data_IF_175185340683
#
_entry.id   IF_175185340683
#
_cell.length_a   1.000
_cell.length_b   1.000
_cell.length_c   1.000
_cell.angle_alpha   90.00
_cell.angle_beta   90.00
_cell.angle_gamma   90.00
#
_symmetry.space_group_name_H-M   'P 1'
#
loop_
_entity.id
_entity.type
_entity.pdbx_description
1 polymer ?
#
# COMPACT_ATOMS: atom_id res chain seq x y z
N UNK A 1 50.72 -23.21 -39.01
CA UNK A 1 52.11 -22.99 -38.40
C UNK A 1 51.74 -21.15 -38.35
N UNK A 2 50.90 -21.00 -37.32
CA UNK A 2 51.57 -20.72 -36.08
C UNK A 2 52.96 -19.92 -35.42
N UNK A 3 52.35 -18.62 -35.10
CA UNK A 3 53.69 -17.97 -33.70
C UNK A 3 52.69 -16.75 -33.71
N UNK A 4 52.69 -16.04 -32.12
CA UNK A 4 52.29 -15.10 -31.64
C UNK A 4 53.49 -14.46 -31.80
N UNK A 5 53.35 -12.76 -30.92
CA UNK A 5 54.10 -13.34 -29.80
C UNK A 5 53.18 -11.94 -28.43
N UNK A 6 53.74 -12.36 -27.83
CA UNK A 6 52.89 -11.74 -26.21
C UNK A 6 53.95 -11.05 -25.75
N UNK A 7 53.55 -10.11 -25.13
CA UNK A 7 54.47 -9.38 -23.72
C UNK A 7 55.22 -7.93 -24.11
N UNK A 8 54.99 -7.34 -23.74
CA UNK A 8 54.93 -5.87 -22.51
C UNK A 8 54.23 -4.98 -22.31
N UNK A 9 53.63 -4.69 -20.82
CA UNK A 9 52.90 -3.58 -21.00
C UNK A 9 54.28 -2.11 -20.38
N UNK A 10 53.38 -1.03 -19.77
CA UNK A 10 53.87 -0.46 -19.19
C UNK A 10 52.16 0.20 -18.68
N UNK A 11 51.94 0.13 -17.21
CA UNK A 11 50.94 0.73 -16.14
C UNK A 11 51.25 2.57 -16.39
N UNK A 12 50.83 3.03 -15.95
CA UNK A 12 50.40 3.79 -14.67
C UNK A 12 49.03 4.26 -14.55
N UNK A 13 48.23 4.12 -13.75
CA UNK A 13 47.18 5.10 -13.14
C UNK A 13 47.52 6.43 -12.78
N UNK A 14 46.36 6.96 -13.05
CA UNK A 14 45.75 7.84 -11.84
C UNK A 14 43.95 7.58 -12.35
N UNK A 15 43.58 7.13 -10.85
CA UNK A 15 42.05 7.15 -10.63
C UNK A 15 41.94 8.30 -11.12
N UNK A 16 40.08 8.74 -11.75
CA UNK A 16 39.38 9.39 -11.41
C UNK A 16 38.00 8.45 -10.23
N UNK A 17 37.54 9.20 -9.78
CA UNK A 17 36.94 8.89 -8.62
C UNK A 17 35.34 9.24 -8.70
N UNK A 18 34.23 7.97 -9.20
CA UNK A 18 32.63 8.63 -9.11
C UNK A 18 31.99 8.38 -8.30
N UNK A 19 31.87 9.16 -7.13
CA UNK A 19 30.89 9.46 -6.23
C UNK A 19 29.96 10.31 -6.42
N UNK A 20 28.76 9.63 -6.96
CA UNK A 20 27.62 9.85 -7.26
C UNK A 20 26.84 8.62 -7.08
N UNK A 21 26.37 8.71 -6.32
CA UNK A 21 25.57 7.47 -5.70
C UNK A 21 23.84 8.52 -5.89
N UNK A 22 23.08 7.69 -6.47
CA UNK A 22 21.90 8.55 -6.72
C UNK A 22 20.98 8.40 -5.16
N UNK A 23 20.56 9.62 -4.52
CA UNK A 23 19.86 9.46 -3.59
C UNK A 23 18.09 8.58 -3.34
N UNK A 24 18.54 7.33 -3.06
CA UNK A 24 17.37 6.42 -2.20
C UNK A 24 17.04 6.94 -0.66
N UNK A 25 16.44 7.93 -0.92
CA UNK A 25 15.69 8.27 0.65
C UNK A 25 14.24 8.23 0.60
N UNK A 26 13.70 7.03 1.09
CA UNK A 26 12.32 7.16 1.55
C UNK A 26 12.14 5.40 2.21
N UNK A 27 12.46 4.61 3.06
CA UNK A 27 11.92 3.55 4.23
C UNK A 27 12.55 3.86 5.43
N UNK A 28 10.92 4.60 6.12
CA UNK A 28 10.25 4.55 7.78
C UNK A 28 10.18 3.03 7.73
N UNK A 29 11.37 2.51 8.13
CA UNK A 29 10.70 1.03 8.36
C UNK A 29 10.67 1.46 10.12
N UNK A 30 9.54 0.61 10.83
CA UNK A 30 8.88 1.01 12.07
C UNK A 30 9.70 -0.48 12.62
N UNK A 31 10.97 -0.77 13.44
CA UNK A 31 11.24 -1.82 13.19
C UNK A 31 11.06 -2.18 15.37
N UNK A 32 10.84 -2.95 15.43
CA UNK A 32 9.93 -3.30 17.10
C UNK A 32 11.44 -3.74 17.71
N UNK A 33 12.89 -3.11 17.28
CA UNK A 33 13.69 -3.11 18.69
C UNK A 33 13.96 -3.09 19.75
N UNK A 34 13.87 -4.14 20.27
CA UNK A 34 13.67 -5.14 21.63
C UNK A 34 14.36 -4.56 22.40
N UNK A 35 14.49 -3.17 23.08
CA UNK A 35 15.72 -2.64 24.02
C UNK A 35 16.59 -4.07 24.68
N UNK A 36 17.47 -4.20 24.33
CA UNK A 36 18.87 -4.89 25.05
C UNK A 36 19.55 -3.52 25.52
N UNK A 37 19.79 -3.49 26.98
CA UNK A 37 20.64 -2.12 27.37
C UNK A 37 21.79 -2.96 27.71
N UNK A 38 22.67 -1.56 26.62
CA UNK A 38 23.72 -1.46 26.97
C UNK A 38 24.99 -0.03 26.84
N UNK A 39 26.00 0.24 27.43
CA UNK A 39 25.83 1.76 28.30
C UNK A 39 26.56 2.37 27.09
N UNK A 40 27.15 3.99 27.45
CA UNK A 40 27.18 5.23 26.82
C UNK A 40 28.91 5.06 26.11
N UNK A 41 29.23 5.58 25.26
CA UNK A 41 30.63 6.26 25.08
C UNK A 41 30.77 7.40 23.96
N UNK A 42 30.83 8.46 24.39
CA UNK A 42 30.75 9.37 23.66
C UNK A 42 31.81 9.95 22.65
N UNK A 43 31.32 10.91 21.39
CA UNK A 43 32.12 11.49 20.87
C UNK A 43 31.66 11.96 19.12
N UNK A 44 31.56 13.17 18.56
CA UNK A 44 31.83 13.19 17.54
C UNK A 44 30.21 13.94 16.65
N UNK A 45 30.70 15.73 17.03
CA UNK A 45 30.01 16.56 16.56
C UNK A 45 29.67 16.30 14.95
N UNK A 46 28.52 16.26 14.21
CA UNK A 46 28.76 16.34 13.13
C UNK A 46 27.06 16.47 12.83
N UNK A 47 26.79 18.17 12.71
CA UNK A 47 25.61 18.78 12.17
C UNK A 47 24.42 18.03 10.72
N UNK A 48 24.16 17.17 11.19
CA UNK A 48 23.00 16.50 10.40
C UNK A 48 22.34 17.93 9.71
N UNK A 49 22.51 17.63 8.46
CA UNK A 49 21.61 18.67 7.85
C UNK A 49 20.07 18.55 8.11
N UNK A 50 19.29 19.37 8.65
CA UNK A 50 18.17 18.59 8.88
C UNK A 50 16.90 18.64 7.42
N UNK A 51 16.66 17.26 6.96
CA UNK A 51 16.35 16.73 6.66
C UNK A 51 14.04 17.75 5.94
N UNK A 52 14.67 18.44 5.57
CA UNK A 52 13.69 19.27 5.02
C UNK A 52 12.19 18.16 4.67
N UNK A 53 11.50 18.17 6.15
CA UNK A 53 10.18 17.28 6.08
C UNK A 53 9.19 18.60 5.19
N UNK A 54 8.70 17.81 4.10
CA UNK A 54 7.76 18.32 3.03
C UNK A 54 6.54 19.06 4.38
N UNK A 55 6.32 19.76 4.24
CA UNK A 55 4.71 20.38 4.94
C UNK A 55 4.26 19.77 3.96
N UNK A 56 2.83 18.94 4.55
CA UNK A 56 1.47 18.39 4.03
C UNK A 56 1.46 19.85 4.05
N UNK A 57 1.04 19.98 2.69
CA UNK A 57 -0.06 21.09 1.72
C UNK A 57 -1.04 20.88 1.60
N UNK A 58 -2.54 20.42 1.86
CA UNK A 58 -3.78 20.40 1.74
C UNK A 58 -4.04 20.66 0.38
N UNK A 59 -3.93 21.56 -0.24
CA UNK A 59 -3.92 22.92 -1.30
C UNK A 59 -3.18 22.02 -2.50
N UNK A 60 -2.44 21.71 -1.90
CA UNK A 60 -1.49 20.76 -3.75
C UNK A 60 -1.70 19.42 -4.05
N UNK A 61 -3.33 19.02 -3.21
CA UNK A 61 -3.63 17.27 -3.58
C UNK A 61 -4.59 18.13 -5.06
N UNK A 62 -4.50 18.50 -5.94
CA UNK A 62 -5.44 18.77 -6.94
C UNK A 62 -4.60 17.31 -8.03
N UNK A 63 -5.82 16.98 -8.82
CA UNK A 63 -5.57 15.44 -9.34
C UNK A 63 -4.30 15.78 -10.69
N UNK A 64 -3.34 15.26 -10.76
CA UNK A 64 -2.55 15.86 -12.18
C UNK A 64 -2.57 14.50 -12.91
N UNK A 65 -1.96 14.96 -14.32
CA UNK A 65 -1.78 13.22 -15.13
C UNK A 65 -0.30 12.80 -14.43
N UNK A 66 -0.20 11.38 -14.79
CA UNK A 66 0.91 10.55 -13.90
C UNK A 66 1.43 9.88 -15.42
N UNK A 67 2.30 9.64 -15.41
CA UNK A 67 3.46 9.05 -15.74
C UNK A 67 4.03 7.98 -15.54
N UNK A 68 4.27 6.76 -15.90
CA UNK A 68 5.30 5.94 -15.41
C UNK A 68 6.72 6.42 -14.99
N UNK A 69 7.21 5.40 -14.16
CA UNK A 69 8.65 5.58 -13.52
C UNK A 69 9.41 5.69 -15.05
N UNK A 70 9.64 5.26 -16.04
CA UNK A 70 10.05 5.18 -17.37
C UNK A 70 8.93 5.09 -18.50
N UNK A 71 9.51 5.30 -19.80
CA UNK A 71 8.43 5.84 -21.09
C UNK A 71 8.33 4.01 -21.56
N UNK A 72 9.45 3.07 -21.29
CA UNK A 72 9.57 2.09 -22.24
C UNK A 72 9.01 0.48 -22.16
N UNK A 73 8.17 0.24 -22.18
CA UNK A 73 7.76 -1.45 -21.82
C UNK A 73 8.71 -2.26 -22.44
N UNK A 74 9.90 -2.72 -21.65
CA UNK A 74 10.23 -3.48 -22.12
C UNK A 74 9.41 -5.29 -21.92
N UNK A 75 9.28 -5.57 -23.17
CA UNK A 75 8.59 -6.88 -23.14
C UNK A 75 9.21 -8.36 -22.38
N UNK A 76 10.54 -7.85 -22.88
CA UNK A 76 11.37 -9.41 -22.55
C UNK A 76 10.99 -9.17 -20.63
N UNK A 77 11.58 -8.40 -20.31
CA UNK A 77 11.12 -8.07 -18.66
C UNK A 77 10.03 -8.23 -17.78
N UNK A 78 8.82 -7.73 -18.60
CA UNK A 78 7.33 -8.05 -18.83
C UNK A 78 6.96 -9.03 -18.42
N UNK A 79 7.98 -9.99 -19.60
CA UNK A 79 7.46 -11.42 -19.10
C UNK A 79 8.16 -12.27 -18.10
N UNK A 80 9.07 -11.68 -17.84
CA UNK A 80 9.72 -12.08 -16.81
C UNK A 80 8.72 -11.96 -15.47
N UNK A 81 8.35 -10.67 -15.14
CA UNK A 81 7.80 -10.03 -14.31
C UNK A 81 6.52 -10.96 -13.95
N UNK A 82 5.88 -11.15 -15.24
CA UNK A 82 4.74 -11.51 -15.09
C UNK A 82 4.32 -13.22 -14.86
N UNK A 83 5.75 -13.97 -15.56
CA UNK A 83 6.17 -15.36 -14.92
C UNK A 83 5.89 -15.58 -13.39
N UNK A 84 6.99 -14.76 -12.28
CA UNK A 84 7.16 -14.08 -11.45
C UNK A 84 5.91 -14.44 -10.38
N UNK A 85 5.12 -13.06 -11.05
CA UNK A 85 3.61 -12.85 -10.43
C UNK A 85 3.02 -13.86 -10.62
N UNK A 86 2.97 -14.90 -11.39
CA UNK A 86 2.09 -16.43 -11.63
C UNK A 86 2.39 -17.00 -10.75
N UNK A 87 3.36 -17.14 -10.86
CA UNK A 87 4.26 -18.22 -10.04
C UNK A 87 4.00 -17.94 -8.36
N UNK A 88 4.17 -16.25 -7.99
CA UNK A 88 3.58 -15.97 -6.53
C UNK A 88 1.97 -16.12 -6.31
N UNK A 89 1.33 -15.79 -7.24
CA UNK A 89 -0.52 -16.38 -7.24
C UNK A 89 -0.23 -17.54 -7.00
N UNK A 90 0.12 -18.35 -7.60
CA UNK A 90 0.21 -19.89 -7.13
C UNK A 90 0.59 -20.30 -6.47
N UNK A 91 1.57 -19.88 -5.71
CA UNK A 91 2.31 -20.23 -4.12
C UNK A 91 1.59 -19.29 -3.59
N UNK A 92 0.64 -18.54 -3.41
CA UNK A 92 -0.08 -18.08 -2.31
C UNK A 92 -1.35 -18.63 -2.57
N UNK A 93 -1.56 -19.00 -3.53
CA UNK A 93 -3.05 -19.64 -3.25
C UNK A 93 -3.23 -20.91 -2.49
N UNK A 94 -2.14 -21.36 -2.73
CA UNK A 94 -2.39 -23.63 -1.98
C UNK A 94 -1.58 -22.72 -0.66
N UNK A 95 -1.60 -21.82 0.04
CA UNK A 95 -0.68 -21.23 1.37
C UNK A 95 -1.33 -21.76 2.45
N UNK A 96 -1.42 -21.53 3.69
CA UNK A 96 -2.05 -21.81 5.04
C UNK A 96 -3.10 -20.18 4.97
N UNK A 97 -2.07 -19.20 4.97
CA UNK A 97 -2.52 -17.93 5.07
C UNK A 97 -3.88 -17.62 3.92
N UNK A 98 -3.52 -17.65 2.74
CA UNK A 98 -4.58 -17.70 1.72
C UNK A 98 -6.37 -18.72 1.62
N UNK A 99 -5.94 -19.45 2.22
CA UNK A 99 -7.40 -20.45 2.62
C UNK A 99 -7.61 -19.86 3.37
N UNK A 100 -6.92 -19.23 4.88
CA UNK A 100 -7.62 -18.58 5.95
C UNK A 100 -8.54 -17.39 6.05
N UNK A 101 -7.49 -16.73 4.75
CA UNK A 101 -8.35 -15.70 4.02
C UNK A 101 -9.05 -15.22 3.51
N UNK A 102 -9.06 -16.47 2.60
CA UNK A 102 -10.75 -16.70 2.03
C UNK A 102 -11.85 -17.54 2.24
N UNK A 103 -11.58 -18.08 3.64
CA UNK A 103 -12.82 -18.91 4.84
C UNK A 103 -12.92 -17.70 5.22
N UNK A 104 -12.07 -16.22 5.86
CA UNK A 104 -12.84 -15.51 6.63
C UNK A 104 -14.09 -14.53 6.25
N UNK A 105 -13.87 -14.40 4.76
CA UNK A 105 -14.56 -13.77 3.78
C UNK A 105 -15.82 -14.19 4.04
N UNK A 106 -16.31 -15.62 3.95
CA UNK A 106 -17.40 -16.17 5.10
C UNK A 106 -18.02 -15.72 6.22
N UNK A 107 -17.52 -15.15 7.08
CA UNK A 107 -17.04 -14.46 8.60
C UNK A 107 -18.21 -13.46 8.23
N UNK A 108 -19.45 -13.56 9.28
CA UNK A 108 -20.32 -12.93 9.31
C UNK A 108 -20.26 -10.89 9.34
N UNK A 109 -19.05 -10.69 10.19
CA UNK A 109 -18.38 -9.50 10.50
C UNK A 109 -17.81 -8.92 8.87
N UNK A 110 -17.30 -9.70 7.83
CA UNK A 110 -16.66 -9.20 6.58
C UNK A 110 -17.72 -9.07 5.68
N UNK A 111 -18.80 -10.56 5.48
CA UNK A 111 -19.29 -10.93 4.36
C UNK A 111 -20.95 -10.03 4.89
N UNK A 112 -21.31 -9.57 5.82
CA UNK A 112 -22.18 -8.37 6.29
C UNK A 112 -21.32 -6.88 5.81
N UNK A 113 -19.97 -6.55 6.15
CA UNK A 113 -19.63 -5.44 5.26
C UNK A 113 -19.68 -5.46 3.99
N UNK A 114 -18.93 -6.45 3.59
CA UNK A 114 -19.41 -6.44 1.89
C UNK A 114 -20.65 -6.20 1.54
N UNK A 115 -21.96 -6.70 1.76
CA UNK A 115 -22.81 -6.76 1.06
C UNK A 115 -23.63 -5.45 1.45
N UNK A 116 -22.85 -4.81 2.71
CA UNK A 116 -23.79 -3.65 3.38
C UNK A 116 -23.26 -2.02 2.31
N UNK A 117 -22.14 -2.42 1.78
CA UNK A 117 -21.62 -1.13 1.02
C UNK A 117 -22.46 -1.10 -0.49
N UNK A 118 -22.83 -2.27 -0.96
CA UNK A 118 -24.00 -2.36 -1.77
C UNK A 118 -24.90 -2.48 -1.68
N UNK A 119 -25.86 -0.99 -2.33
CA UNK A 119 -26.91 -0.90 -2.58
C UNK A 119 -27.50 -1.42 -3.41
N UNK A 120 -29.18 -1.76 -3.26
CA UNK A 120 -29.66 -2.74 -4.24
C UNK A 120 -30.22 -1.53 -5.19
N UNK A 121 -29.95 -2.01 -6.47
CA UNK A 121 -30.02 -1.51 -7.62
C UNK A 121 -32.12 -1.90 -8.18
N UNK A 122 -32.53 -0.70 -8.49
CA UNK A 122 -33.71 -0.68 -8.80
C UNK A 122 -34.20 -1.77 -9.29
N UNK A 123 -34.55 -3.14 -9.12
CA UNK A 123 -35.24 -4.23 -10.02
C UNK A 123 -34.08 -5.08 -11.11
N UNK A 124 -33.09 -4.99 -10.57
CA UNK A 124 -31.53 -5.56 -11.16
C UNK A 124 -30.11 -6.21 -10.47
N UNK A 125 -30.70 -5.90 -9.20
CA UNK A 125 -29.67 -6.73 -7.90
C UNK A 125 -28.61 -5.83 -7.25
N UNK A 126 -27.61 -5.86 -6.93
CA UNK A 126 -26.98 -5.45 -5.99
C UNK A 126 -25.97 -4.21 -6.96
N UNK A 127 -25.48 -2.90 -6.24
CA UNK A 127 -24.58 -2.45 -7.40
C UNK A 127 -23.14 -3.12 -6.96
N UNK A 128 -22.13 -3.01 -8.58
CA UNK A 128 -20.84 -3.76 -8.09
C UNK A 128 -20.02 -3.07 -7.83
N UNK A 129 -19.04 -3.68 -7.33
CA UNK A 129 -18.07 -3.07 -6.75
C UNK A 129 -16.54 -2.43 -7.37
N UNK A 130 -16.04 -1.37 -7.08
CA UNK A 130 -15.01 -1.03 -8.05
C UNK A 130 -13.62 -1.06 -6.94
N UNK A 131 -12.94 -1.96 -7.50
CA UNK A 131 -11.48 -2.43 -6.50
C UNK A 131 -10.59 -1.47 -7.01
N UNK A 132 -9.67 -0.65 -5.96
CA UNK A 132 -8.73 0.15 -6.13
C UNK A 132 -7.76 -0.23 -5.17
N UNK A 133 -6.72 -0.50 -6.05
CA UNK A 133 -5.07 -0.68 -5.37
C UNK A 133 -4.09 0.15 -5.34
N UNK A 134 -3.87 1.16 -4.33
CA UNK A 134 -2.78 1.57 -4.09
C UNK A 134 -2.01 1.41 -3.27
N UNK A 135 -0.55 1.97 -3.66
CA UNK A 135 0.70 2.39 -2.79
C UNK A 135 1.14 0.86 -3.33
N UNK A 136 1.08 -0.04 -4.11
CA UNK A 136 1.90 -1.44 -4.21
C UNK A 136 2.96 -1.40 -4.03
N UNK A 137 3.42 -0.14 -4.80
CA UNK A 137 4.99 -0.73 -4.41
C UNK A 137 6.03 -1.14 -6.15
N UNK A 138 7.19 -1.01 -6.09
CA UNK A 138 7.97 -1.53 -7.57
C UNK A 138 7.61 -3.20 -7.23
N UNK A 139 7.25 -3.57 -8.31
CA UNK A 139 6.53 -5.15 -8.19
C UNK A 139 7.84 -5.94 -8.43
N UNK A 140 8.61 -5.16 -9.75
CA UNK A 140 9.61 -5.96 -10.25
C UNK A 140 10.82 -6.19 -8.95
N UNK A 141 11.14 -5.35 -8.37
CA UNK A 141 12.03 -4.82 -7.06
C UNK A 141 11.76 -5.48 -5.97
N UNK A 142 10.77 -5.70 -5.27
CA UNK A 142 10.51 -6.33 -3.83
C UNK A 142 9.26 -7.15 -4.27
N UNK A 143 9.84 -8.37 -2.76
CA UNK A 143 8.91 -9.66 -2.70
C UNK A 143 7.45 -9.19 -2.49
N UNK A 144 7.73 -7.98 -1.82
CA UNK A 144 6.19 -7.71 -0.86
C UNK A 144 4.84 -7.16 -1.47
N UNK A 145 5.53 -6.29 -2.71
CA UNK A 145 4.49 -5.62 -3.81
C UNK A 145 4.45 -6.90 -4.39
N UNK A 146 4.83 -8.09 -4.48
CA UNK A 146 4.57 -8.93 -5.55
C UNK A 146 3.59 -10.14 -4.87
N UNK A 147 3.56 -10.50 -3.79
CA UNK A 147 2.71 -10.65 -2.47
C UNK A 147 1.23 -10.10 -2.15
N UNK A 148 1.49 -8.43 -2.47
CA UNK A 148 0.19 -7.79 -2.31
C UNK A 148 -0.72 -8.12 -4.03
N UNK A 149 0.11 -7.90 -4.94
CA UNK A 149 -0.34 -7.93 -6.29
C UNK A 149 -1.13 -9.12 -6.09
N UNK A 150 -0.58 -10.21 -6.01
CA UNK A 150 -1.04 -11.52 -5.86
C UNK A 150 -2.09 -11.87 -4.90
N UNK A 151 -2.28 -11.37 -4.03
CA UNK A 151 -3.58 -11.28 -3.09
C UNK A 151 -4.83 -10.19 -3.69
N UNK A 152 -4.31 -9.46 -3.87
CA UNK A 152 -5.45 -8.37 -5.05
C UNK A 152 -5.71 -9.22 -5.64
N UNK A 153 -5.20 -9.46 -6.63
CA UNK A 153 -5.31 -10.40 -8.00
C UNK A 153 -7.02 -11.75 -7.72
N UNK A 154 -6.00 -12.22 -6.18
CA UNK A 154 -6.61 -13.31 -6.42
C UNK A 154 -8.04 -13.18 -5.65
N UNK A 155 -8.20 -12.00 -4.38
CA UNK A 155 -9.55 -11.55 -4.53
C UNK A 155 -10.54 -11.34 -4.97
N UNK A 156 -9.81 -10.65 -6.07
CA UNK A 156 -10.51 -9.92 -7.60
C UNK A 156 -11.37 -11.17 -7.74
N UNK A 157 -10.33 -12.47 -7.72
CA UNK A 157 -11.75 -13.93 -8.58
C UNK A 157 -12.17 -13.96 -7.45
N UNK A 158 -11.87 -13.99 -6.39
CA UNK A 158 -12.99 -14.74 -5.24
C UNK A 158 -14.46 -13.88 -5.35
N UNK A 159 -14.17 -12.20 -5.69
CA UNK A 159 -15.40 -11.48 -5.34
C UNK A 159 -16.00 -11.50 -7.05
N UNK A 160 -15.45 -12.07 -7.91
CA UNK A 160 -16.19 -12.87 -9.09
C UNK A 160 -17.21 -11.02 -10.04
N UNK A 161 -18.10 -11.56 -10.02
CA UNK A 161 -18.95 -10.91 -11.13
C UNK A 161 -19.34 -9.46 -9.90
N UNK A 162 -18.94 -9.18 -9.19
CA UNK A 162 -19.60 -8.46 -7.68
C UNK A 162 -18.28 -7.25 -8.31
N UNK A 163 -17.08 -7.43 -8.99
CA UNK A 163 -16.34 -6.84 -9.24
C UNK A 163 -16.77 -5.91 -10.68
N UNK A 164 -17.01 -4.79 -11.04
CA UNK A 164 -17.03 -4.28 -12.25
C UNK A 164 -15.68 -3.66 -12.63
N UNK A 165 -14.72 -3.30 -11.47
CA UNK A 165 -13.80 -3.15 -12.42
C UNK A 165 -12.41 -2.72 -11.52
N UNK A 166 -11.43 -2.81 -11.82
CA UNK A 166 -10.01 -3.10 -10.55
C UNK A 166 -8.87 -2.30 -11.03
N UNK A 167 -8.56 -1.50 -10.88
CA UNK A 167 -7.61 -0.27 -10.53
C UNK A 167 -6.62 -0.19 -9.84
N UNK A 168 -5.38 -0.14 -10.52
CA UNK A 168 -4.25 0.26 -9.76
C UNK A 168 -3.04 1.27 -9.63
N UNK A 169 -3.46 2.14 -8.96
CA UNK A 169 -2.23 3.27 -8.98
C UNK A 169 -0.91 3.30 -8.06
N UNK A 170 0.58 3.33 -8.27
CA UNK A 170 1.55 3.38 -7.63
C UNK A 170 2.40 4.33 -8.17
N UNK A 171 2.73 5.69 -8.05
CA UNK A 171 3.68 6.48 -8.02
C UNK A 171 5.25 6.20 -8.92
N UNK A 172 5.51 4.74 -8.26
CA UNK A 172 7.13 3.95 -8.53
C UNK A 172 6.72 2.93 -9.34
N UNK A 173 5.45 2.69 -10.41
CA UNK A 173 5.64 2.13 -11.18
C UNK A 173 5.72 2.36 -12.55
N UNK A 174 7.49 1.72 -12.87
CA UNK A 174 7.51 1.62 -14.08
C UNK A 174 6.62 1.04 -15.92
N UNK A 175 6.89 2.01 -16.88
CA UNK A 175 5.91 1.22 -17.75
C UNK A 175 5.97 0.03 -17.88
N UNK A 176 6.68 -0.90 -17.82
CA UNK A 176 7.15 -2.00 -17.76
C UNK A 176 5.76 -3.02 -16.83
N UNK A 177 6.37 -2.05 -15.73
CA UNK A 177 5.21 -2.41 -14.41
C UNK A 177 3.75 -2.44 -14.33
N UNK A 178 3.62 -1.47 -15.45
CA UNK A 178 2.21 -1.41 -15.85
C UNK A 178 1.40 -1.48 -16.76
N UNK A 179 2.35 -2.67 -17.75
CA UNK A 179 1.73 -3.42 -18.79
C UNK A 179 1.62 -4.78 -18.23
N UNK A 180 2.46 -5.31 -17.24
CA UNK A 180 2.31 -6.65 -16.54
C UNK A 180 0.68 -6.18 -15.75
N UNK A 181 0.52 -5.36 -15.09
CA UNK A 181 -0.96 -5.26 -14.13
C UNK A 181 -2.03 -4.95 -15.53
N UNK A 182 -1.66 -4.55 -16.06
CA UNK A 182 -2.91 -4.49 -17.32
C UNK A 182 -2.97 -5.88 -17.97
N UNK A 183 -2.02 -6.67 -17.88
CA UNK A 183 -1.97 -8.08 -18.70
C UNK A 183 -2.76 -9.21 -17.07
N UNK A 184 -2.71 -8.87 -16.28
CA UNK A 184 -3.36 -9.30 -14.90
C UNK A 184 -4.69 -8.76 -14.79
N UNK A 185 -5.22 -8.13 -15.95
CA UNK A 185 -6.48 -7.28 -15.89
C UNK A 185 -7.14 -5.81 -15.54
N UNK A 186 -5.83 -5.45 -14.71
CA UNK A 186 -6.29 -4.51 -14.03
C UNK A 186 -6.14 -3.30 -14.80
N UNK A 187 -6.81 -1.94 -14.51
CA UNK A 187 -6.72 -0.73 -15.06
C UNK A 187 -5.49 0.39 -14.36
N UNK A 188 -4.30 0.61 -15.22
CA UNK A 188 -3.37 1.99 -14.53
C UNK A 188 -4.29 3.14 -14.34
N UNK A 189 -4.33 3.49 -13.11
CA UNK A 189 -4.82 5.45 -13.21
C UNK A 189 -3.93 6.07 -13.95
N UNK A 190 -4.57 6.83 -14.24
CA UNK A 190 -3.09 7.79 -14.86
C UNK A 190 -3.52 9.09 -14.68
N UNK A 191 -4.10 9.45 -13.38
CA UNK A 191 -4.25 10.68 -12.63
C UNK A 191 -3.58 10.49 -11.38
N UNK A 192 -2.43 11.19 -10.93
CA UNK A 192 -2.58 10.61 -9.73
C UNK A 192 -3.27 11.65 -8.54
N UNK A 193 -4.24 11.08 -8.54
CA UNK A 193 -5.21 11.77 -7.58
C UNK A 193 -4.90 11.81 -5.89
N UNK A 194 -3.38 11.58 -5.46
CA UNK A 194 -3.01 11.67 -3.74
C UNK A 194 -4.07 10.90 -2.96
N UNK A 195 -4.44 9.96 -3.49
CA UNK A 195 -5.40 9.29 -2.29
C UNK A 195 -6.73 9.88 -2.71
N UNK A 196 -7.43 11.20 -3.06
CA UNK A 196 -8.79 11.89 -2.75
C UNK A 196 -9.37 10.85 -4.16
N UNK A 197 -9.45 10.00 -3.98
CA UNK A 197 -10.98 9.53 -4.88
C UNK A 197 -12.00 9.43 -4.21
N UNK A 198 -13.62 10.00 -4.84
CA UNK A 198 -14.65 10.21 -3.88
C UNK A 198 -15.23 9.10 -4.69
N UNK A 199 -16.17 8.51 -3.41
CA UNK A 199 -16.58 7.12 -3.70
C UNK A 199 -18.20 8.08 -3.98
N UNK A 200 -18.87 6.93 -4.77
CA UNK A 200 -20.37 7.49 -5.33
C UNK A 200 -21.50 5.91 -4.54
N UNK A 201 -22.87 6.62 -4.54
CA UNK A 201 -23.81 5.57 -4.26
C UNK A 201 -23.89 4.44 -5.04
N UNK A 202 -23.53 4.94 -6.55
CA UNK A 202 -23.46 4.24 -7.52
C UNK A 202 -22.51 2.99 -7.64
N UNK A 203 -21.73 3.27 -7.14
CA UNK A 203 -19.88 2.72 -7.35
C UNK A 203 -19.48 2.64 -5.94
N UNK A 204 -19.90 1.24 -5.07
CA UNK A 204 -19.20 1.62 -3.92
C UNK A 204 -17.47 1.03 -4.16
N UNK A 205 -16.77 1.39 -3.26
CA UNK A 205 -15.25 1.33 -3.84
C UNK A 205 -14.60 0.25 -2.48
N UNK A 206 -13.99 -0.51 -2.88
CA UNK A 206 -13.07 -1.26 -2.45
C UNK A 206 -11.57 -1.18 -2.30
N UNK A 207 -11.20 -0.35 -1.43
CA UNK A 207 -9.76 -0.02 -1.81
C UNK A 207 -8.54 -0.97 -0.71
N UNK A 208 -7.40 -1.46 -1.35
CA UNK A 208 -5.91 -2.00 -0.99
C UNK A 208 -5.32 -1.23 -0.66
N UNK A 209 -5.04 -0.97 0.32
CA UNK A 209 -4.04 -0.14 0.39
C UNK A 209 -2.68 -0.38 1.86
N UNK A 210 -2.60 -1.32 1.52
CA UNK A 210 -1.46 -2.40 2.92
C UNK A 210 -0.38 -1.42 2.42
N UNK A 211 0.86 -1.33 3.42
CA UNK A 211 1.67 -0.39 3.88
C UNK A 211 1.57 0.67 2.98
N UNK A 212 0.58 1.39 2.66
CA UNK A 212 0.64 2.96 2.56
C UNK A 212 0.68 3.92 3.30
N UNK A 213 1.17 5.09 3.08
CA UNK A 213 1.76 6.08 4.19
C UNK A 213 0.06 6.96 4.51
N UNK A 214 0.33 7.03 6.01
CA UNK A 214 -0.69 7.99 6.78
C UNK A 214 -1.54 8.52 5.93
N UNK A 215 -0.35 9.84 5.20
CA UNK A 215 -1.07 11.11 4.41
C UNK A 215 -2.25 10.23 3.49
N UNK A 216 -2.17 8.90 2.60
CA UNK A 216 -2.31 8.20 1.55
C UNK A 216 -4.23 7.79 2.08
N UNK A 217 -4.09 7.30 3.46
CA UNK A 217 -5.81 7.09 4.27
C UNK A 217 -6.40 9.03 4.25
N UNK A 218 -5.13 9.45 5.11
CA UNK A 218 -6.24 10.65 5.41
C UNK A 218 -6.39 11.60 3.96
N UNK A 219 -6.01 11.33 3.38
CA UNK A 219 -6.43 12.08 1.82
C UNK A 219 -8.05 11.36 1.79
N UNK A 220 -8.02 9.88 1.27
CA UNK A 220 -9.11 9.24 0.87
C UNK A 220 -10.25 9.42 2.23
N UNK A 221 -9.87 9.27 3.72
CA UNK A 221 -10.77 9.35 4.44
C UNK A 221 -11.35 11.01 4.80
N UNK A 222 -10.53 11.93 4.20
CA UNK A 222 -11.16 13.59 3.96
C UNK A 222 -12.55 13.59 3.09
N UNK A 223 -11.48 13.18 1.77
CA UNK A 223 -12.03 13.47 0.43
C UNK A 223 -13.71 12.89 0.52
N UNK A 224 -14.21 11.53 1.67
CA UNK A 224 -15.30 10.59 1.89
C UNK A 224 -15.57 11.24 3.21
N UNK A 225 -15.44 11.91 3.67
CA UNK A 225 -16.08 12.47 4.80
C UNK A 225 -17.24 12.62 5.42
N UNK A 226 -18.02 12.20 4.80
CA UNK A 226 -19.92 12.07 5.11
C UNK A 226 -19.88 10.57 5.38
N UNK A 227 -20.96 10.16 6.10
CA UNK A 227 -22.09 9.03 6.35
C UNK A 227 -21.91 8.79 5.05
N UNK A 228 -23.07 9.33 4.19
CA UNK A 228 -22.97 8.28 2.77
C UNK A 228 -22.27 7.79 2.18
N UNK A 229 -20.82 8.48 2.26
CA UNK A 229 -19.92 8.09 1.39
C UNK A 229 -18.62 6.98 2.06
N UNK A 230 -18.67 7.36 3.30
CA UNK A 230 -17.91 6.27 4.42
C UNK A 230 -19.03 5.13 4.23
N UNK A 231 -19.80 4.27 4.73
CA UNK A 231 -20.46 3.61 4.32
C UNK A 231 -20.36 2.83 3.06
N UNK A 232 -20.11 3.51 2.12
CA UNK A 232 -20.13 2.78 1.10
C UNK A 232 -18.58 2.68 -0.15
N UNK A 233 -17.51 2.52 1.32
CA UNK A 233 -16.27 1.90 1.61
C UNK A 233 -15.79 0.76 2.16
N UNK A 234 -15.37 0.31 1.74
CA UNK A 234 -13.94 -0.68 2.30
C UNK A 234 -12.91 -0.41 2.32
N UNK A 235 -11.98 -0.61 3.00
CA UNK A 235 -10.33 -0.54 2.87
C UNK A 235 -9.58 -1.64 3.84
N UNK A 236 -8.75 -2.24 3.12
CA UNK A 236 -8.00 -3.36 3.36
C UNK A 236 -6.43 -2.65 3.00
N UNK A 237 -6.37 -2.20 5.03
CA UNK A 237 -4.75 -1.41 4.92
C UNK A 237 -4.46 -1.46 5.99
N UNK A 238 -3.63 -0.74 6.54
CA UNK A 238 -2.65 -0.96 7.74
C UNK A 238 -3.71 -0.66 8.59
N UNK A 239 -3.72 -1.16 10.15
CA UNK A 239 -4.44 -0.97 11.17
C UNK A 239 -4.45 0.44 11.81
N UNK A 240 -6.03 1.64 11.51
CA UNK A 240 -5.54 2.76 12.06
C UNK A 240 -5.50 2.86 13.38
N UNK A 241 -5.81 1.58 14.49
CA UNK A 241 -5.54 1.35 15.96
C UNK A 241 -3.79 1.23 16.35
N UNK A 242 -3.02 0.64 15.39
CA UNK A 242 -1.52 1.14 15.37
C UNK A 242 -1.78 2.46 15.16
N UNK A 243 -1.92 3.44 14.46
CA UNK A 243 -1.43 4.87 14.31
C UNK A 243 -2.09 5.79 15.82
N UNK A 244 -3.25 5.17 16.54
CA UNK A 244 -3.47 6.15 17.40
C UNK A 244 -2.76 5.13 18.94
N UNK A 245 -2.12 4.29 18.77
CA UNK A 245 -1.01 3.32 19.30
C UNK A 245 0.19 4.85 19.84
N UNK A 246 0.44 4.60 18.35
CA UNK A 246 1.86 5.20 18.13
C UNK A 246 1.75 6.98 18.60
N UNK A 247 0.69 7.10 18.48
CA UNK A 247 0.37 8.46 19.02
C UNK A 247 0.02 8.68 20.06
N UNK A 248 -0.83 8.35 21.18
CA UNK A 248 -0.85 7.97 22.52
C UNK A 248 0.81 7.55 23.54
N UNK A 249 1.27 6.17 22.69
CA UNK A 249 2.49 5.86 23.43
C UNK A 249 3.94 6.69 22.95
N UNK A 250 3.77 7.59 22.30
CA UNK A 250 5.03 8.61 21.55
C UNK A 250 4.86 10.08 21.57
N UNK A 251 3.76 10.66 22.82
CA UNK A 251 3.25 11.24 23.21
C UNK A 251 4.10 12.51 23.47
N UNK A 252 5.45 12.04 24.82
CA UNK A 252 6.79 12.77 24.48
C UNK A 252 7.87 12.88 23.34
N UNK A 253 7.33 11.91 22.44
CA UNK A 253 8.81 12.16 20.78
C UNK A 253 8.40 13.00 20.00
N UNK A 254 9.22 13.75 19.14
CA UNK A 254 9.16 14.89 18.27
C UNK A 254 8.04 14.35 16.91
N UNK A 255 8.86 12.54 16.63
CA UNK A 255 7.69 12.05 15.90
C UNK A 255 5.71 12.32 15.90
N UNK A 256 5.09 12.47 17.25
CA UNK A 256 3.75 12.00 17.54
C UNK A 256 3.06 13.22 16.80
N UNK A 257 3.27 14.26 17.16
CA UNK A 257 2.53 15.65 16.31
C UNK A 257 3.05 16.01 15.05
N UNK A 258 3.56 15.06 14.34
CA UNK A 258 3.69 14.84 13.05
C UNK A 258 2.67 14.35 12.54
N UNK A 259 2.58 13.10 13.07
CA UNK A 259 1.40 11.67 12.60
C UNK A 259 0.02 12.17 12.99
N UNK A 260 -0.35 13.25 14.39
CA UNK A 260 -1.63 13.51 14.57
C UNK A 260 -2.08 14.79 13.78
N UNK A 261 -1.29 15.41 12.72
CA UNK A 261 -1.61 16.68 12.15
C UNK A 261 -1.72 16.16 10.75
N UNK A 262 -1.18 14.69 10.04
CA UNK A 262 -1.00 14.09 9.04
C UNK A 262 -2.31 13.00 9.18
N UNK A 263 -2.33 12.60 9.80
CA UNK A 263 -3.68 11.28 9.81
C UNK A 263 -5.08 11.67 10.99
N UNK A 264 -5.18 13.35 11.00
CA UNK A 264 -6.35 13.47 11.91
C UNK A 264 -7.73 12.84 11.89
N UNK A 265 -7.78 12.72 10.36
CA UNK A 265 -9.13 11.45 9.58
C UNK A 265 -8.78 10.27 10.03
N UNK A 266 -7.72 9.70 10.48
CA UNK A 266 -7.59 8.15 10.56
C UNK A 266 -7.45 7.83 11.59
N UNK A 267 -7.27 8.56 12.64
CA UNK A 267 -7.29 8.84 14.03
C UNK A 267 -8.81 9.10 14.43
N UNK A 268 -9.82 10.04 13.90
CA UNK A 268 -11.13 10.26 14.23
C UNK A 268 -11.95 8.88 13.87
N UNK A 269 -11.70 8.36 12.48
CA UNK A 269 -12.29 7.03 12.08
C UNK A 269 -12.53 5.88 12.90
N UNK A 270 -11.49 6.06 14.05
CA UNK A 270 -11.22 4.82 14.39
C UNK A 270 -12.52 4.77 15.68
N UNK A 271 -13.23 5.47 16.34
CA UNK A 271 -14.40 5.75 16.95
C UNK A 271 -15.58 4.86 15.75
N UNK A 272 -15.40 4.90 14.97
CA UNK A 272 -16.63 3.96 14.26
C UNK A 272 -16.29 2.93 12.98
N UNK A 273 -14.99 3.39 12.53
CA UNK A 273 -14.61 2.37 11.83
C UNK A 273 -14.58 0.74 12.63
N UNK A 274 -15.09 -0.40 12.11
CA UNK A 274 -14.66 -1.42 12.56
C UNK A 274 -13.58 -2.31 11.83
N UNK A 275 -12.80 -2.71 12.53
CA UNK A 275 -11.25 -3.15 12.30
C UNK A 275 -11.61 -4.80 12.02
N UNK A 276 -11.81 -5.56 10.99
CA UNK A 276 -11.22 -6.95 11.15
C UNK A 276 -9.73 -7.30 11.10
N UNK A 277 -8.65 -7.90 11.62
CA UNK A 277 -7.48 -7.67 11.74
C UNK A 277 -7.00 -9.45 10.10
N UNK A 278 -6.07 -8.65 9.03
CA UNK A 278 -6.49 -10.08 8.09
C UNK A 278 -4.54 -10.92 9.13
N UNK A 279 -5.36 -11.98 9.47
CA UNK A 279 -4.78 -13.37 10.53
C UNK A 279 -3.87 -13.65 9.73
N UNK A 280 -2.15 -13.38 9.99
CA UNK A 280 -1.15 -13.67 9.95
C UNK A 280 -0.73 -14.84 11.12
N UNK A 281 -0.97 -16.13 10.71
CA UNK A 281 -0.09 -17.41 11.27
C UNK A 281 1.44 -17.33 11.19
N UNK A 282 2.67 -17.01 11.95
CA UNK A 282 3.64 -17.10 11.44
C UNK A 282 4.19 -18.49 11.81
N UNK A 283 3.96 -19.27 10.62
CA UNK A 283 4.53 -20.20 10.52
C UNK A 283 5.80 -20.52 9.54
N UNK A 284 6.74 -21.77 9.51
CA UNK A 284 7.88 -21.55 9.14
C UNK A 284 7.91 -21.33 7.64
N UNK A 285 6.58 -22.24 6.91
CA UNK A 285 6.53 -21.81 5.07
C UNK A 285 5.98 -20.28 5.24
N UNK A 286 5.76 -19.60 6.02
CA UNK A 286 4.43 -18.67 5.90
C UNK A 286 5.56 -17.15 6.09
N UNK A 287 6.57 -17.40 6.74
CA UNK A 287 7.87 -16.34 6.90
C UNK A 287 9.03 -16.53 5.81
N UNK A 288 8.92 -17.84 5.22
CA UNK A 288 9.75 -17.78 3.85
C UNK A 288 8.77 -17.07 2.75
N UNK A 289 7.31 -17.40 2.61
CA UNK A 289 6.92 -16.19 1.84
C UNK A 289 7.23 -15.00 1.90
N UNK A 290 7.72 -14.90 3.21
CA UNK A 290 7.47 -12.99 3.11
C UNK A 290 6.26 -12.53 3.65
N UNK A 291 5.40 -13.24 3.86
CA UNK A 291 3.70 -12.81 4.26
C UNK A 291 3.74 -11.68 5.25
N UNK A 292 4.79 -11.81 6.25
CA UNK A 292 4.39 -10.90 7.72
C UNK A 292 5.25 -9.53 6.72
N UNK A 293 6.36 -9.30 5.60
CA UNK A 293 6.51 -8.26 5.29
C UNK A 293 5.61 -7.69 4.20
N UNK A 294 4.88 -8.48 3.91
CA UNK A 294 3.68 -8.04 3.02
C UNK A 294 2.36 -7.34 3.85
N UNK A 295 1.95 -7.78 4.61
CA UNK A 295 0.60 -7.87 5.19
C UNK A 295 0.81 -7.69 7.15
N UNK A 296 2.01 -7.66 7.48
CA UNK A 296 1.96 -6.99 9.31
C UNK A 296 1.34 -6.02 9.60
N UNK A 297 -0.16 -5.98 10.63
CA UNK A 297 -0.48 -4.62 10.52
C UNK A 297 -1.51 -4.49 9.65
N UNK A 298 -2.15 -5.55 8.62
CA UNK A 298 -2.96 -5.21 7.88
C UNK A 298 -4.45 -5.50 8.72
N UNK A 299 -5.67 -4.56 8.11
CA UNK A 299 -7.04 -5.18 8.79
C UNK A 299 -8.01 -4.61 7.51
N UNK A 300 -9.09 -5.42 7.39
CA UNK A 300 -10.07 -4.55 6.53
C UNK A 300 -11.02 -3.65 7.69
N UNK A 301 -11.58 -2.50 7.18
CA UNK A 301 -12.07 -1.38 7.43
C UNK A 301 -13.73 -1.19 7.61
N UNK A 302 -14.26 -1.37 7.90
CA UNK A 302 -15.64 -0.83 7.72
C UNK A 302 -16.08 0.18 8.30
N UNK A 303 -16.73 0.85 7.65
CA UNK A 303 -17.51 2.33 8.37
C UNK A 303 -18.84 2.30 8.84
N UNK A 304 -19.24 1.99 10.31
CA UNK A 304 -20.44 1.95 10.53
C UNK A 304 -20.73 2.99 11.01
N UNK A 305 -20.72 4.42 10.25
CA UNK A 305 -21.46 5.64 10.62
C UNK A 305 -22.89 5.55 10.66
N UNK A 306 -23.47 5.89 11.74
CA UNK A 306 -25.04 6.36 12.32
C UNK A 306 -25.44 7.93 11.57
N UNK A 307 -26.25 7.97 10.88
CA UNK A 307 -26.79 9.01 10.40
C UNK A 307 -27.05 10.17 11.45
N UNK A 308 -26.94 9.68 12.03
CA UNK A 308 -27.11 11.04 13.16
C UNK A 308 -25.73 11.27 14.10
N UNK A 309 -24.55 11.01 13.55
CA UNK A 309 -23.01 11.28 14.12
C UNK A 309 -22.80 12.51 13.59
N UNK A 310 -22.32 13.24 15.18
CA UNK A 310 -21.49 14.44 15.35
C UNK A 310 -19.96 14.41 14.74
N UNK A 311 -19.94 13.75 13.52
CA UNK A 311 -19.07 13.78 12.56
C UNK A 311 -18.82 15.09 12.20
N UNK A 312 -19.55 15.95 11.94
CA UNK A 312 -19.93 17.70 11.50
C UNK A 312 -18.58 18.28 12.71
N UNK A 313 -18.74 17.98 13.89
CA UNK A 313 -17.75 18.66 14.83
C UNK A 313 -16.71 18.55 14.89
N UNK A 314 -16.00 17.32 13.71
CA UNK A 314 -14.85 17.44 13.80
C UNK A 314 -13.87 17.45 12.36
N UNK A 315 -13.38 18.48 12.14
CA UNK A 315 -13.00 19.61 10.94
C UNK A 315 -11.71 18.45 10.59
N UNK A 316 -12.43 17.47 10.09
CA UNK A 316 -11.75 16.71 8.84
C UNK A 316 -12.46 17.44 7.06
#
# INVERSE_FOLDING_TARGET
MSASPAVLSPNPNPNPNPSSKPDHDGWTIVDRSRRRNRSRSTSGDRRLSQSQTLTFDPSSLVPTPWTPMDPIVDFFRSASILRKIHSTIDRLEKSKFYKRFISRLNDSEIRNGLVKIRVPVSGSGLHPIRLVAYGIGSIELYPAPQLQLALVTLLRRQLGADVASAEIFDPVLSATECHVVEQLGFKVVTTNEHGCRKVTPEMPTLFFMPHCEAVLYNSLLRTNWQPSNLRRMVVIGNSFREYVRYVSEAGNCVGSVKIEKVAGCVLESTKFAREVEVELELGREETDLGLFQAFHDTCWHFFDVNDDSDLFKVNC
#
